data_IF_128071764306
#
_entry.id   IF_128071764306
#
_cell.length_a   1.000
_cell.length_b   1.000
_cell.length_c   1.000
_cell.angle_alpha   90.00
_cell.angle_beta   90.00
_cell.angle_gamma   90.00
#
_symmetry.space_group_name_H-M   'P 1'
#
loop_
_entity.id
_entity.type
_entity.pdbx_description
1 polymer ?
#
# COMPACT_ATOMS: atom_id res chain seq x y z
N UNK A 1 8.33 13.38 27.10
CA UNK A 1 7.68 12.45 28.01
C UNK A 1 6.37 13.57 28.08
N UNK A 2 5.00 13.22 27.34
CA UNK A 2 4.29 14.12 27.69
C UNK A 2 3.55 14.35 29.13
N UNK A 3 4.22 13.87 30.11
CA UNK A 3 3.64 13.81 31.46
C UNK A 3 1.85 13.72 31.78
N UNK A 4 1.42 12.86 30.77
CA UNK A 4 0.11 12.53 30.84
C UNK A 4 -1.23 13.41 29.85
N UNK A 5 -0.77 14.73 29.50
CA UNK A 5 -1.42 15.88 28.80
C UNK A 5 -1.48 15.41 27.67
N UNK A 6 -2.80 15.15 27.09
CA UNK A 6 -2.99 14.77 25.50
C UNK A 6 -3.41 16.21 24.76
N UNK A 7 -3.41 16.50 23.43
CA UNK A 7 -4.31 17.60 23.26
C UNK A 7 -5.89 17.02 22.65
N UNK A 8 -6.64 18.06 21.92
CA UNK A 8 -7.62 17.46 22.06
C UNK A 8 -7.83 16.33 20.72
N UNK A 9 -6.68 16.57 20.16
CA UNK A 9 -6.99 14.99 18.96
C UNK A 9 -6.47 14.13 20.01
N UNK A 10 -5.61 14.05 20.27
CA UNK A 10 -5.48 12.51 21.64
C UNK A 10 -6.08 12.44 22.22
N UNK A 11 -6.65 12.96 23.02
CA UNK A 11 -8.12 12.80 24.16
C UNK A 11 -9.22 12.07 23.01
N UNK A 12 -9.46 12.56 22.07
CA UNK A 12 -10.56 11.69 20.93
C UNK A 12 -10.21 10.34 19.95
N UNK A 13 -9.24 10.07 20.81
CA UNK A 13 -8.42 8.45 20.12
C UNK A 13 -9.59 7.50 20.06
N UNK A 14 -10.21 7.20 21.45
CA UNK A 14 -11.13 6.36 21.29
C UNK A 14 -12.55 6.84 20.73
N UNK A 15 -12.77 7.73 19.95
CA UNK A 15 -14.54 8.15 19.60
C UNK A 15 -13.63 7.59 18.51
N UNK A 16 -12.43 7.80 17.74
CA UNK A 16 -11.95 7.74 16.22
C UNK A 16 -11.91 5.86 16.29
N UNK A 17 -11.27 5.31 17.44
CA UNK A 17 -11.77 3.76 16.97
C UNK A 17 -12.79 2.67 17.07
N UNK A 18 -13.81 3.97 17.54
CA UNK A 18 -15.19 3.22 17.78
C UNK A 18 -16.03 3.63 16.54
N UNK A 19 -15.98 4.76 15.63
CA UNK A 19 -16.60 5.28 14.83
C UNK A 19 -17.07 3.84 13.66
N UNK A 20 -17.96 4.18 13.76
CA UNK A 20 -19.00 3.44 12.06
C UNK A 20 -18.44 3.03 10.80
N UNK A 21 -17.51 4.10 10.67
CA UNK A 21 -16.92 4.29 9.10
C UNK A 21 -15.61 3.60 8.97
N UNK A 22 -14.93 2.83 10.27
CA UNK A 22 -13.69 2.02 10.22
C UNK A 22 -14.55 0.92 9.51
N UNK A 23 -13.30 0.85 8.05
CA UNK A 23 -13.65 -0.13 6.61
C UNK A 23 -13.44 -1.43 7.75
N UNK A 24 -14.42 -2.36 8.28
CA UNK A 24 -14.37 -3.46 8.77
C UNK A 24 -15.13 -4.44 7.63
N UNK A 25 -14.85 -4.63 6.57
CA UNK A 25 -15.29 -5.06 5.09
C UNK A 25 -14.46 -4.61 4.10
N UNK A 26 -13.63 -6.10 3.83
CA UNK A 26 -12.86 -5.80 2.09
C UNK A 26 -13.74 -5.80 1.16
N UNK A 27 -13.65 -4.47 0.20
CA UNK A 27 -14.17 -4.58 -0.50
C UNK A 27 -13.43 -4.75 -1.90
N UNK A 28 -13.85 -5.44 -2.93
CA UNK A 28 -13.43 -5.56 -4.76
C UNK A 28 -14.13 -4.89 -5.48
N UNK A 29 -13.91 -3.82 -5.44
CA UNK A 29 -14.74 -3.01 -6.95
C UNK A 29 -14.55 -3.08 -8.07
N UNK A 30 -14.76 -3.74 -8.68
CA UNK A 30 -14.96 -4.17 -10.51
C UNK A 30 -15.23 -2.80 -11.02
N UNK A 31 -14.93 -1.85 -12.24
CA UNK A 31 -15.02 -1.32 -12.67
C UNK A 31 -16.26 -1.25 -13.19
N UNK A 32 -17.44 -0.67 -12.68
CA UNK A 32 -18.42 -0.56 -13.19
C UNK A 32 -19.71 -1.14 -11.66
N UNK A 33 -19.02 -2.20 -10.28
CA UNK A 33 -19.94 -2.68 -9.86
C UNK A 33 -19.94 -2.34 -8.46
N UNK A 34 -20.95 -2.32 -7.64
CA UNK A 34 -20.70 -2.06 -6.53
C UNK A 34 -19.80 -2.59 -5.25
N UNK A 35 -19.24 -2.37 -4.16
CA UNK A 35 -18.76 -2.89 -3.03
C UNK A 35 -19.46 -4.84 -2.64
N UNK A 36 -18.43 -5.38 -3.25
CA UNK A 36 -18.92 -7.10 -2.85
C UNK A 36 -17.94 -7.40 -1.69
N UNK A 37 -18.28 -7.82 -0.63
CA UNK A 37 -17.54 -8.68 0.23
C UNK A 37 -16.69 -9.68 -0.95
N UNK A 38 -14.83 -10.34 -0.03
CA UNK A 38 -15.12 -11.10 -0.32
C UNK A 38 -13.90 -11.69 0.38
N UNK A 39 -13.85 -12.90 0.46
CA UNK A 39 -12.73 -13.89 1.69
C UNK A 39 -11.01 -12.99 1.01
N UNK A 40 -10.65 -13.39 2.25
CA UNK A 40 -9.08 -12.68 2.27
C UNK A 40 -8.69 -13.17 1.42
N UNK A 41 -8.23 -15.09 1.16
CA UNK A 41 -7.76 -15.41 0.38
C UNK A 41 -7.78 -15.07 -1.03
N UNK A 42 -9.39 -15.33 -1.30
CA UNK A 42 -9.67 -14.16 -2.87
C UNK A 42 -9.11 -13.16 -3.07
N UNK A 43 -9.23 -12.15 -2.26
CA UNK A 43 -8.62 -10.94 -2.17
C UNK A 43 -7.02 -11.07 -3.02
N UNK A 44 -6.28 -11.68 -1.40
CA UNK A 44 -5.22 -11.51 -1.98
C UNK A 44 -4.69 -12.22 -3.67
N UNK A 45 -5.45 -13.64 -3.62
CA UNK A 45 -5.32 -14.18 -5.10
C UNK A 45 -5.39 -13.32 -6.02
N UNK A 46 -6.10 -12.47 -6.39
CA UNK A 46 -6.55 -11.81 -7.56
C UNK A 46 -5.72 -10.57 -7.36
N UNK A 47 -5.05 -9.54 -6.74
CA UNK A 47 -4.05 -9.19 -6.68
C UNK A 47 -3.34 -9.47 -6.90
N UNK A 48 -2.22 -10.60 -6.49
CA UNK A 48 -1.29 -11.07 -6.74
C UNK A 48 -1.42 -11.66 -8.19
N UNK A 49 -2.56 -11.78 -9.09
CA UNK A 49 -2.30 -12.28 -10.38
C UNK A 49 -2.30 -10.96 -10.83
N UNK A 50 -3.12 -9.76 -10.94
CA UNK A 50 -3.09 -8.55 -11.36
C UNK A 50 -1.34 -8.27 -11.39
N UNK A 51 -0.81 -7.87 -10.14
CA UNK A 51 0.59 -7.78 -10.05
C UNK A 51 1.33 -8.64 -10.97
N UNK A 52 1.39 -9.68 -10.71
CA UNK A 52 2.31 -10.73 -11.93
C UNK A 52 2.25 -10.06 -13.30
N UNK A 53 0.91 -9.89 -13.75
CA UNK A 53 0.75 -9.96 -15.35
C UNK A 53 1.20 -8.39 -15.37
N UNK A 54 0.81 -7.49 -15.09
CA UNK A 54 1.42 -6.68 -15.12
C UNK A 54 3.05 -6.20 -14.98
N UNK A 55 3.73 -6.72 -14.16
CA UNK A 55 5.18 -6.87 -13.82
C UNK A 55 5.70 -7.77 -14.86
N UNK A 56 5.73 -8.74 -15.01
CA UNK A 56 6.03 -9.80 -16.19
C UNK A 56 6.33 -8.79 -17.91
N UNK A 57 5.18 -8.39 -18.24
CA UNK A 57 4.12 -7.43 -19.03
C UNK A 57 5.47 -6.38 -19.50
N UNK A 58 5.87 -5.54 -18.42
CA UNK A 58 6.35 -4.30 -18.22
C UNK A 58 8.24 -4.15 -17.53
N UNK A 59 8.53 -5.65 -17.13
CA UNK A 59 10.10 -5.17 -16.35
C UNK A 59 10.49 -4.86 -17.40
N UNK A 60 11.54 -4.22 -16.91
CA UNK A 60 12.99 -3.42 -17.56
C UNK A 60 14.28 -3.94 -17.00
N UNK A 61 14.48 -5.26 -17.50
CA UNK A 61 15.90 -5.46 -17.05
C UNK A 61 17.01 -4.68 -17.29
N UNK A 62 17.21 -4.55 -18.52
CA UNK A 62 18.07 -3.44 -19.27
C UNK A 62 17.89 -2.19 -19.97
N UNK A 63 18.45 -0.76 -19.05
CA UNK A 63 18.44 -0.02 -20.37
C UNK A 63 19.24 0.32 -21.48
N UNK A 64 19.12 1.29 -22.49
CA UNK A 64 19.60 1.59 -23.56
C UNK A 64 20.80 1.60 -23.98
N UNK A 65 21.40 1.71 -22.67
CA UNK A 65 22.95 1.38 -22.21
C UNK A 65 23.78 0.56 -21.80
N UNK A 66 22.89 -0.88 -21.86
CA UNK A 66 23.26 -2.18 -21.73
C UNK A 66 22.96 -2.32 -19.93
N UNK A 67 23.15 -1.03 -19.47
CA UNK A 67 22.81 -1.62 -17.56
C UNK A 67 21.75 -1.94 -17.44
N UNK A 68 22.74 -2.79 -16.40
CA UNK A 68 20.54 -3.86 -15.41
C UNK A 68 20.36 -2.72 -14.41
N UNK A 69 18.70 -2.81 -14.60
CA UNK A 69 18.16 -1.73 -13.92
C UNK A 69 16.80 -2.32 -12.53
N UNK A 70 16.37 -3.44 -13.48
CA UNK A 70 15.55 -4.55 -13.03
C UNK A 70 14.43 -3.33 -12.58
N UNK A 71 13.87 -2.75 -13.33
CA UNK A 71 12.97 -1.22 -12.70
C UNK A 71 11.39 -1.79 -13.21
N UNK A 72 10.36 -1.86 -12.53
CA UNK A 72 9.03 -1.75 -12.83
C UNK A 72 8.22 -0.07 -12.61
N UNK A 73 7.88 -0.05 -13.99
CA UNK A 73 8.00 1.71 -13.82
C UNK A 73 5.98 1.79 -13.77
N UNK A 74 5.10 0.84 -14.16
CA UNK A 74 3.91 0.72 -14.87
C UNK A 74 3.08 0.83 -13.14
N UNK A 75 3.60 0.03 -12.40
CA UNK A 75 2.90 -0.21 -11.07
C UNK A 75 3.63 0.74 -10.12
N UNK A 76 2.91 1.41 -9.13
CA UNK A 76 3.16 2.54 -8.26
C UNK A 76 2.77 2.08 -6.35
N UNK A 77 3.42 2.37 -5.68
CA UNK A 77 2.43 2.42 -4.40
C UNK A 77 2.70 3.78 -3.33
N UNK A 78 1.39 4.07 -2.95
CA UNK A 78 1.19 5.30 -2.12
C UNK A 78 1.30 4.61 -0.64
N UNK A 79 2.48 4.88 0.32
CA UNK A 79 3.16 4.55 1.44
C UNK A 79 2.84 5.22 2.97
N UNK A 80 2.13 4.65 3.84
CA UNK A 80 0.93 4.91 5.20
C UNK A 80 2.08 5.41 5.80
N UNK A 81 2.49 6.76 5.94
CA UNK A 81 2.92 7.42 7.29
C UNK A 81 2.20 7.38 8.62
N UNK A 82 1.33 6.90 8.58
CA UNK A 82 0.35 6.36 9.93
C UNK A 82 0.77 5.48 10.32
N UNK A 83 1.45 4.46 10.05
CA UNK A 83 1.54 2.93 10.12
C UNK A 83 2.99 3.27 11.25
N UNK A 84 3.30 2.06 12.01
CA UNK A 84 4.37 1.77 12.60
C UNK A 84 5.99 1.76 11.69
N UNK A 85 6.63 1.91 12.14
CA UNK A 85 8.15 2.07 11.32
C UNK A 85 8.25 0.37 10.35
N UNK A 86 8.07 -0.76 11.46
CA UNK A 86 8.06 -1.60 10.91
C UNK A 86 7.28 -2.06 9.76
N UNK A 87 6.13 -1.26 9.79
CA UNK A 87 5.49 -2.12 8.48
C UNK A 87 6.06 -0.51 7.45
N UNK A 88 6.42 0.46 7.31
CA UNK A 88 7.37 1.24 6.56
C UNK A 88 8.61 0.03 6.37
N UNK A 89 8.96 -0.15 7.00
CA UNK A 89 10.37 -1.94 6.15
C UNK A 89 10.26 -2.80 5.36
N UNK A 90 8.78 -3.48 5.65
CA UNK A 90 8.35 -4.23 5.34
C UNK A 90 7.81 -3.63 3.63
N UNK A 91 7.34 -2.43 3.84
CA UNK A 91 6.91 -1.99 2.34
C UNK A 91 7.93 -1.49 1.83
N UNK A 92 8.83 -1.20 1.78
CA UNK A 92 9.93 -1.24 1.51
C UNK A 92 10.57 -2.12 0.77
N UNK A 93 10.94 -3.72 1.63
CA UNK A 93 11.00 -4.50 1.05
C UNK A 93 10.19 -5.07 0.06
N UNK A 94 8.76 -4.86 0.18
CA UNK A 94 7.97 -5.11 -1.15
C UNK A 94 8.13 -4.33 -1.80
N UNK A 95 8.36 -3.16 -2.28
CA UNK A 95 8.91 -2.44 -3.15
C UNK A 95 10.56 -2.67 -3.87
N UNK A 96 11.44 -3.33 -3.29
CA UNK A 96 12.92 -4.01 -3.62
C UNK A 96 11.98 -5.36 -4.60
N UNK A 97 10.61 -5.07 -5.24
CA UNK A 97 10.18 -5.93 -6.29
C UNK A 97 10.56 -5.32 -7.85
N UNK A 98 10.99 -4.20 -7.74
CA UNK A 98 11.62 -3.48 -8.68
C UNK A 98 10.73 -1.95 -8.98
N UNK A 99 9.61 -1.75 -8.03
CA UNK A 99 8.95 -0.47 -8.12
C UNK A 99 9.77 0.83 -7.93
N UNK A 100 10.02 1.64 -8.64
CA UNK A 100 10.48 3.16 -8.72
C UNK A 100 8.96 4.37 -8.39
N UNK A 101 8.32 3.84 -8.19
CA UNK A 101 7.24 4.61 -8.00
C UNK A 101 6.42 4.48 -6.68
N UNK A 102 7.31 4.87 -5.53
CA UNK A 102 7.06 5.03 -4.41
C UNK A 102 6.72 6.11 -3.82
N UNK A 103 5.79 6.39 -3.17
CA UNK A 103 5.75 8.12 -2.50
C UNK A 103 4.87 8.17 -1.13
N UNK A 104 4.84 8.75 -0.46
CA UNK A 104 4.73 8.55 1.09
C UNK A 104 4.30 10.14 1.50
N UNK A 105 3.43 10.22 2.21
CA UNK A 105 3.18 11.64 2.86
C UNK A 105 4.38 12.85 2.83
N UNK A 106 5.48 12.17 3.45
CA UNK A 106 6.74 12.69 4.02
C UNK A 106 7.56 13.21 2.56
N UNK A 107 7.34 12.56 1.53
CA UNK A 107 7.95 12.85 0.24
C UNK A 107 9.09 13.66 0.46
N UNK A 108 10.44 12.34 0.51
CA UNK A 108 11.34 12.79 0.12
C UNK A 108 11.90 12.00 -0.97
#
# INVERSE_FOLDING_TARGET
>A
MSRGRFARKGRGCWTTSTVKTVCATRNIVRRGLTNGSVSPDDAFSRIAKLMKADRDANFIEKNEQGITVNRWTSTGMLCASAASNETGMLTQNLCALGMLAVDNRARV
#
